data_IF_631705006283
#
_entry.id   IF_631705006283
#
_cell.length_a   1.000
_cell.length_b   1.000
_cell.length_c   1.000
_cell.angle_alpha   90.00
_cell.angle_beta   90.00
_cell.angle_gamma   90.00
#
_symmetry.space_group_name_H-M   'P 1'
#
loop_
_entity.id
_entity.type
_entity.pdbx_description
1 polymer ?
#
# COMPACT_ATOMS: atom_id res chain seq x y z
N UNK A 1 23.22 -16.29 57.85
CA UNK A 1 22.05 -16.71 56.61
C UNK A 1 21.66 -15.26 55.55
N UNK A 2 21.91 -14.25 56.13
CA UNK A 2 22.19 -12.89 55.30
C UNK A 2 22.97 -12.88 54.02
N UNK A 3 24.01 -13.32 53.71
CA UNK A 3 24.70 -13.73 52.38
C UNK A 3 23.48 -14.34 51.10
N UNK A 4 22.90 -15.19 51.75
CA UNK A 4 22.20 -16.20 51.15
C UNK A 4 21.07 -15.73 50.18
N UNK A 5 20.51 -14.44 50.66
CA UNK A 5 19.33 -14.12 50.52
C UNK A 5 20.03 -12.68 49.82
N UNK A 6 20.83 -12.16 50.31
CA UNK A 6 21.31 -11.22 49.31
C UNK A 6 21.91 -11.35 47.84
N UNK A 7 22.46 -12.51 47.80
CA UNK A 7 22.68 -13.80 46.01
C UNK A 7 21.48 -13.50 45.54
N UNK A 8 20.43 -14.20 46.57
CA UNK A 8 19.66 -14.49 45.37
C UNK A 8 18.67 -13.80 44.78
N UNK A 9 18.49 -12.05 46.09
CA UNK A 9 18.05 -11.20 45.59
C UNK A 9 18.87 -10.35 44.47
N UNK A 10 20.31 -10.38 44.29
CA UNK A 10 21.10 -10.14 43.28
C UNK A 10 20.80 -10.68 41.83
N UNK A 11 20.82 -12.04 42.04
CA UNK A 11 20.61 -12.69 41.21
C UNK A 11 19.22 -12.60 40.33
N UNK A 12 18.22 -12.50 40.67
CA UNK A 12 16.73 -11.86 40.20
C UNK A 12 16.84 -10.81 39.89
N UNK A 13 17.40 -9.74 40.04
CA UNK A 13 17.76 -8.35 39.50
C UNK A 13 17.94 -8.35 38.21
N UNK A 14 19.46 -9.53 38.17
CA UNK A 14 20.33 -9.96 37.13
C UNK A 14 19.45 -10.39 35.99
N UNK A 15 18.83 -11.64 35.93
CA UNK A 15 17.84 -11.74 35.50
C UNK A 15 16.20 -11.12 34.42
N UNK A 16 16.23 -10.42 35.64
CA UNK A 16 14.97 -9.55 35.46
C UNK A 16 15.62 -8.48 34.35
N UNK A 17 16.74 -8.27 34.34
CA UNK A 17 17.54 -7.35 33.49
C UNK A 17 17.75 -7.67 32.12
N UNK A 18 18.50 -9.07 32.03
CA UNK A 18 18.38 -9.87 31.31
C UNK A 18 17.26 -9.71 30.15
N UNK A 19 16.17 -10.39 31.04
CA UNK A 19 14.73 -10.50 30.10
C UNK A 19 14.12 -9.43 29.59
N UNK A 20 14.54 -8.25 30.32
CA UNK A 20 14.38 -6.83 29.61
C UNK A 20 14.83 -6.28 28.52
N UNK A 21 15.97 -6.73 28.39
CA UNK A 21 17.12 -6.39 27.21
C UNK A 21 16.45 -7.47 26.15
N UNK A 22 16.51 -8.44 26.38
CA UNK A 22 16.08 -9.61 25.24
C UNK A 22 14.61 -8.81 24.93
N UNK A 23 13.81 -8.41 25.03
CA UNK A 23 12.75 -7.81 24.86
C UNK A 23 12.45 -6.64 24.16
N UNK A 24 13.49 -6.01 25.12
CA UNK A 24 13.63 -4.27 24.02
C UNK A 24 14.38 -4.93 22.48
N UNK A 25 15.08 -5.75 22.92
CA UNK A 25 15.87 -5.98 21.55
C UNK A 25 14.58 -7.12 19.89
N UNK A 26 13.84 -7.42 20.71
CA UNK A 26 12.78 -8.49 20.06
C UNK A 26 12.01 -7.12 19.48
N UNK A 27 11.58 -6.42 19.80
CA UNK A 27 11.34 -4.97 19.78
C UNK A 27 11.59 -4.02 19.01
N UNK A 28 12.90 -4.14 19.14
CA UNK A 28 13.50 -2.97 18.05
C UNK A 28 13.92 -3.97 16.86
N UNK A 29 14.00 -4.94 16.92
CA UNK A 29 13.87 -6.02 15.85
C UNK A 29 12.69 -6.34 14.73
N UNK A 30 11.37 -5.95 15.91
CA UNK A 30 10.25 -6.21 14.72
C UNK A 30 10.08 -4.64 13.94
N UNK A 31 10.32 -3.41 15.00
CA UNK A 31 10.33 -2.06 14.50
C UNK A 31 11.37 -1.89 13.03
N UNK A 32 12.57 -2.21 12.87
CA UNK A 32 13.01 -2.51 11.83
C UNK A 32 12.61 -3.36 10.53
N UNK A 33 11.96 -4.73 10.88
CA UNK A 33 11.37 -5.36 10.05
C UNK A 33 10.26 -4.88 9.10
N UNK A 34 9.10 -3.97 10.46
CA UNK A 34 8.02 -3.08 9.82
C UNK A 34 8.17 -2.22 9.07
N UNK A 35 9.74 -1.51 9.31
CA UNK A 35 10.40 -0.17 8.81
C UNK A 35 10.79 -0.65 7.29
N UNK A 36 11.36 -1.43 7.09
CA UNK A 36 11.64 -2.15 5.65
C UNK A 36 10.77 -2.90 5.19
N UNK A 37 9.63 -3.54 5.46
CA UNK A 37 8.11 -3.58 4.54
C UNK A 37 7.46 -2.03 4.25
N UNK A 38 7.50 -1.15 4.80
CA UNK A 38 6.70 0.00 4.64
C UNK A 38 7.54 0.71 4.20
N UNK A 39 9.23 0.75 3.68
CA UNK A 39 9.88 0.90 2.33
C UNK A 39 10.10 0.40 1.27
N UNK A 40 9.79 -1.36 0.96
CA UNK A 40 9.10 -1.47 0.43
C UNK A 40 8.03 -1.37 -0.18
N UNK A 41 7.20 -1.02 0.16
CA UNK A 41 5.80 -0.81 0.20
C UNK A 41 6.05 0.74 -0.99
N UNK A 42 6.42 1.66 -0.43
CA UNK A 42 6.25 2.83 -0.39
C UNK A 42 7.26 3.16 -2.20
N UNK A 43 8.30 2.11 -2.04
CA UNK A 43 9.03 1.89 -3.60
C UNK A 43 8.45 1.53 -4.55
N UNK A 44 7.08 0.32 -4.40
CA UNK A 44 6.58 -0.17 -5.24
C UNK A 44 5.11 1.03 -5.65
N UNK A 45 4.85 1.92 -4.63
CA UNK A 45 4.02 2.68 -5.39
C UNK A 45 4.52 3.99 -6.09
N UNK A 46 5.75 4.11 -5.50
CA UNK A 46 6.60 5.02 -6.28
C UNK A 46 6.79 4.54 -7.98
N UNK A 47 7.29 3.42 -8.05
CA UNK A 47 7.55 2.70 -9.05
C UNK A 47 6.34 2.87 -10.24
N UNK A 48 4.90 2.52 -9.28
CA UNK A 48 3.94 2.26 -9.92
C UNK A 48 3.27 3.91 -10.56
N UNK A 49 3.47 4.61 -9.37
CA UNK A 49 3.27 6.51 -9.69
C UNK A 49 3.97 6.46 -11.39
N UNK A 50 5.60 6.23 -11.16
CA UNK A 50 6.15 6.79 -12.37
C UNK A 50 5.27 5.77 -13.58
N UNK A 51 5.44 4.26 -13.64
CA UNK A 51 4.53 3.45 -14.59
C UNK A 51 3.62 4.56 -14.91
N UNK A 52 2.51 4.67 -14.05
CA UNK A 52 0.95 5.34 -14.51
C UNK A 52 0.95 6.43 -15.15
N UNK A 53 2.19 6.78 -14.82
CA UNK A 53 2.72 8.33 -15.53
C UNK A 53 3.35 8.11 -17.05
N UNK A 54 3.94 7.24 -17.30
CA UNK A 54 4.76 6.84 -18.59
C UNK A 54 3.41 6.17 -19.59
N UNK A 55 2.85 5.00 -19.16
CA UNK A 55 1.78 4.08 -19.63
C UNK A 55 0.47 5.28 -19.73
N UNK A 56 0.04 6.26 -19.04
CA UNK A 56 -1.14 7.30 -19.20
C UNK A 56 -0.83 8.22 -20.68
N UNK A 57 0.95 8.74 -20.67
CA UNK A 57 1.18 9.70 -21.54
C UNK A 57 1.72 9.49 -23.21
N UNK A 58 2.09 7.97 -22.76
CA UNK A 58 3.25 7.37 -23.93
C UNK A 58 2.72 6.00 -24.47
N UNK A 59 1.93 5.57 -23.56
CA UNK A 59 1.52 3.64 -23.67
C UNK A 59 0.55 3.73 -24.28
N UNK A 60 -0.68 4.66 -25.02
CA UNK A 60 -2.30 4.73 -25.09
C UNK A 60 -2.65 3.59 -25.72
N UNK A 61 -2.48 2.73 -26.18
CA UNK A 61 -2.81 1.21 -26.84
C UNK A 61 -3.05 0.69 -26.09
N UNK A 62 -2.39 0.00 -24.80
CA UNK A 62 -1.45 -0.49 -24.18
C UNK A 62 -3.08 0.00 -22.90
N UNK A 63 -2.77 0.98 -22.77
CA UNK A 63 -3.84 1.26 -21.63
C UNK A 63 -5.03 1.35 -22.25
N UNK A 64 -5.61 1.25 -23.34
CA UNK A 64 -6.79 0.79 -24.10
C UNK A 64 -7.07 -0.02 -23.55
N UNK A 65 -6.18 -1.26 -23.91
CA UNK A 65 -6.47 -2.56 -23.63
C UNK A 65 -6.57 -3.13 -22.16
N UNK A 66 -6.08 -2.39 -21.56
CA UNK A 66 -5.77 -2.73 -20.27
C UNK A 66 -7.11 -2.55 -19.64
N UNK A 67 -7.58 -1.34 -19.93
CA UNK A 67 -9.01 -0.49 -19.31
C UNK A 67 -10.39 -1.34 -20.26
N UNK A 68 -10.23 -1.60 -21.02
CA UNK A 68 -11.26 -2.75 -21.61
C UNK A 68 -11.38 -4.25 -20.85
N UNK A 69 -10.37 -4.97 -20.23
CA UNK A 69 -10.68 -5.20 -18.96
C UNK A 69 -11.40 -5.01 -17.68
N UNK A 70 -10.99 -3.42 -17.41
CA UNK A 70 -11.36 -2.92 -15.70
C UNK A 70 -13.12 -3.57 -16.16
N UNK A 71 -13.59 -3.41 -14.74
CA UNK A 71 -14.60 -3.66 -14.36
C UNK A 71 -14.98 -3.14 -12.96
N UNK A 72 -16.18 -2.28 -12.99
CA UNK A 72 -16.42 -1.56 -11.56
C UNK A 72 -16.44 0.06 -11.97
N UNK A 73 -16.84 0.47 -11.02
CA UNK A 73 -16.64 2.19 -10.95
C UNK A 73 -15.55 2.52 -9.34
N UNK A 74 -16.02 4.07 -9.63
CA UNK A 74 -15.18 4.76 -8.10
C UNK A 74 -15.96 4.54 -7.30
N UNK A 75 -15.68 4.00 -5.93
CA UNK A 75 -16.56 4.15 -4.75
C UNK A 75 -16.04 5.52 -3.72
N UNK A 76 -14.87 5.97 -4.49
CA UNK A 76 -14.66 7.73 -3.73
C UNK A 76 -13.77 7.18 -2.02
N UNK A 77 -13.25 6.18 -2.44
CA UNK A 77 -12.11 5.74 -1.20
C UNK A 77 -11.44 6.74 -1.06
N UNK A 78 -10.90 7.05 -1.89
CA UNK A 78 -9.79 8.16 -1.73
C UNK A 78 -8.32 7.55 -1.62
N UNK A 79 -8.20 6.26 -1.60
CA UNK A 79 -7.13 5.55 -1.54
C UNK A 79 -5.84 5.45 -2.87
N UNK A 80 -6.71 6.03 -4.20
CA UNK A 80 -5.85 6.69 -4.99
C UNK A 80 -4.97 7.66 -4.58
N UNK A 81 -5.81 8.76 -4.23
CA UNK A 81 -5.57 9.78 -4.29
C UNK A 81 -4.04 10.21 -2.82
N UNK A 82 -3.72 9.02 -1.88
CA UNK A 82 -2.88 8.43 -0.56
C UNK A 82 -1.54 7.46 -1.11
N UNK A 83 -1.85 7.32 -2.39
CA UNK A 83 -0.80 6.20 -2.56
C UNK A 83 1.11 7.37 -2.92
N UNK A 84 1.70 6.69 -2.27
CA UNK A 84 2.70 7.83 -1.33
C UNK A 84 2.93 8.86 -0.92
N UNK A 85 1.69 9.68 -0.86
CA UNK A 85 1.57 10.97 0.12
C UNK A 85 0.17 11.26 -0.22
N UNK A 86 -0.37 12.33 0.75
CA UNK A 86 -1.52 12.31 0.52
C UNK A 86 -1.78 13.92 -0.23
N UNK A 87 -2.48 13.47 -1.54
CA UNK A 87 -2.58 14.75 -1.81
C UNK A 87 -3.40 15.56 -2.02
N UNK A 88 -3.05 17.30 -2.20
CA UNK A 88 -4.05 18.45 -1.86
C UNK A 88 -5.04 18.64 -2.41
N UNK A 89 -5.22 18.16 -3.02
CA UNK A 89 -6.84 18.12 -3.48
C UNK A 89 -7.83 17.23 -2.85
N UNK A 90 -7.21 16.01 -1.96
CA UNK A 90 -8.02 15.37 -1.46
C UNK A 90 -9.56 16.00 -0.47
N UNK A 91 -10.09 16.08 -0.59
CA UNK A 91 -10.98 16.11 0.62
C UNK A 91 -12.17 15.33 1.10
N UNK A 92 -11.42 14.97 2.48
CA UNK A 92 -12.50 14.05 3.25
C UNK A 92 -13.71 14.67 3.56
N UNK A 93 -14.89 14.09 3.32
CA UNK A 93 -16.60 14.28 3.99
C UNK A 93 -16.58 14.25 5.17
N UNK A 94 -17.46 14.74 5.90
CA UNK A 94 -17.53 14.89 7.02
C UNK A 94 -18.73 12.98 7.61
N UNK A 95 -18.79 12.42 7.03
CA UNK A 95 -19.13 10.90 6.84
C UNK A 95 -17.79 10.02 7.57
N UNK A 96 -16.60 10.54 6.96
CA UNK A 96 -15.04 10.03 7.30
C UNK A 96 -14.62 8.85 6.24
N UNK A 97 -15.93 8.89 5.15
CA UNK A 97 -16.03 6.99 4.37
C UNK A 97 -15.99 7.44 3.23
N UNK A 98 -16.58 9.35 2.78
CA UNK A 98 -16.48 9.15 1.18
C UNK A 98 -15.58 10.54 0.91
N UNK A 99 -14.84 10.21 -0.17
CA UNK A 99 -13.83 11.45 -0.68
C UNK A 99 -14.07 12.11 -1.54
N UNK A 100 -13.74 13.55 -1.89
CA UNK A 100 -13.83 14.40 -3.18
C UNK A 100 -12.59 14.95 -3.85
N UNK A 101 -12.17 15.02 -4.88
CA UNK A 101 -11.32 15.70 -5.49
C UNK A 101 -11.62 17.30 -5.87
N UNK A 102 -10.94 18.12 -5.26
CA UNK A 102 -11.02 19.49 -5.49
C UNK A 102 -10.71 19.76 -7.31
N UNK A 103 -9.95 19.00 -7.82
CA UNK A 103 -9.70 19.33 -9.21
C UNK A 103 -10.61 18.05 -10.38
N UNK A 104 -11.28 17.30 -10.04
CA UNK A 104 -12.11 16.09 -10.48
C UNK A 104 -12.28 16.52 -12.21
N UNK A 105 -12.69 17.54 -12.20
CA UNK A 105 -12.32 17.63 -14.01
C UNK A 105 -11.31 18.28 -14.72
N UNK A 106 -10.12 18.62 -13.57
CA UNK A 106 -9.00 18.84 -14.29
C UNK A 106 -7.87 17.58 -13.91
N UNK A 107 -8.47 16.80 -13.42
CA UNK A 107 -7.21 15.28 -13.14
C UNK A 107 -6.43 15.32 -14.23
N UNK A 108 -4.94 14.95 -13.77
CA UNK A 108 -4.61 14.66 -14.84
C UNK A 108 -4.60 13.34 -15.26
N UNK A 109 -3.77 12.55 -16.62
CA UNK A 109 -4.45 11.28 -16.89
C UNK A 109 -3.54 10.22 -15.96
N UNK A 110 -2.68 10.45 -14.98
CA UNK A 110 -2.47 9.03 -14.18
C UNK A 110 -3.63 8.90 -13.13
N UNK A 111 -4.48 9.57 -12.73
CA UNK A 111 -5.25 10.19 -11.95
C UNK A 111 -6.58 9.56 -12.33
N UNK A 112 -7.05 10.23 -13.64
CA UNK A 112 -8.42 9.79 -14.21
C UNK A 112 -7.73 8.31 -14.52
N UNK A 113 -7.43 7.72 -14.94
CA UNK A 113 -7.12 6.67 -15.83
C UNK A 113 -6.90 5.56 -14.31
N UNK A 114 -7.00 5.82 -13.38
CA UNK A 114 -6.41 4.62 -12.11
C UNK A 114 -7.97 3.84 -12.38
N UNK A 115 -7.76 2.93 -11.55
CA UNK A 115 -6.36 1.69 -11.86
C UNK A 115 -6.62 1.76 -13.47
N UNK A 116 -5.65 1.83 -13.98
CA UNK A 116 -4.33 1.14 -15.21
C UNK A 116 -4.87 -0.62 -15.32
N UNK A 117 -4.16 -1.05 -14.27
CA UNK A 117 -4.18 -2.43 -14.48
C UNK A 117 -4.52 -2.75 -13.35
N UNK A 118 -4.65 -4.54 -12.97
CA UNK A 118 -4.60 -4.97 -11.94
C UNK A 118 -3.84 -4.72 -10.62
N UNK A 119 -1.92 -4.98 -11.01
CA UNK A 119 -1.35 -4.73 -9.63
C UNK A 119 -1.48 -3.13 -9.10
N UNK A 120 -2.03 -2.20 -10.21
CA UNK A 120 -2.67 -0.98 -9.41
C UNK A 120 -3.11 -1.10 -8.40
N UNK A 121 -3.78 -2.42 -8.21
CA UNK A 121 -4.83 -2.60 -7.02
C UNK A 121 -3.69 -2.98 -5.47
N UNK A 122 -3.14 -3.85 -5.93
CA UNK A 122 -2.68 -3.54 -4.74
C UNK A 122 -1.48 -2.68 -3.91
N UNK A 123 -1.02 -1.54 -4.64
CA UNK A 123 -0.89 -0.37 -4.06
C UNK A 123 -2.06 0.46 -3.11
N UNK A 124 -3.41 0.11 -3.81
CA UNK A 124 -4.61 0.72 -2.43
C UNK A 124 -4.86 -0.42 -1.81
N UNK A 125 -4.59 -1.35 -0.66
CA UNK A 125 -5.18 -2.65 -0.23
C UNK A 125 -6.31 -2.78 -0.01
N UNK A 126 -6.82 -3.12 -1.28
CA UNK A 126 -8.28 -3.79 -1.50
C UNK A 126 -9.56 -2.49 -0.97
N UNK A 127 -8.97 -1.07 -1.24
CA UNK A 127 -10.04 -0.46 -0.45
C UNK A 127 -11.05 0.00 -1.92
N UNK A 128 -10.36 -0.16 -3.23
CA UNK A 128 -10.69 0.44 -4.13
C UNK A 128 -11.47 -0.73 -4.56
N UNK A 129 -12.84 -0.84 -5.56
CA UNK A 129 -14.26 -1.39 -5.98
C UNK A 129 -13.66 -1.78 -7.45
N UNK A 130 -12.96 -1.08 -8.47
CA UNK A 130 -12.40 -1.49 -9.22
C UNK A 130 -11.79 -3.00 -8.99
N UNK A 131 -12.20 -3.99 -10.48
CA UNK A 131 -11.89 -5.26 -10.71
C UNK A 131 -11.28 -5.33 -12.40
N UNK A 132 -10.55 -6.72 -12.53
CA UNK A 132 -10.13 -6.99 -14.11
C UNK A 132 -10.21 -8.44 -14.09
N UNK A 133 -10.84 -8.23 -15.26
CA UNK A 133 -11.36 -9.67 -16.05
C UNK A 133 -10.40 -10.08 -16.56
N UNK A 134 -10.18 -11.36 -16.75
CA UNK A 134 -9.14 -11.80 -17.82
C UNK A 134 -9.24 -11.74 -19.02
N UNK A 135 -8.60 -11.88 -20.20
CA UNK A 135 -8.76 -11.74 -21.15
C UNK A 135 -8.78 -13.51 -22.18
N UNK A 136 -10.10 -13.17 -22.80
CA UNK A 136 -10.49 -14.57 -23.40
C UNK A 136 -9.48 -15.04 -24.31
N UNK A 137 -8.74 -16.07 -23.77
CA UNK A 137 -8.33 -17.02 -24.76
C UNK A 137 -8.99 -17.30 -26.19
N UNK A 138 -8.04 -16.65 -27.07
CA UNK A 138 -8.54 -17.21 -28.46
C UNK A 138 -7.82 -17.84 -28.85
N UNK A 139 -8.78 -19.14 -28.93
CA UNK A 139 -8.82 -20.90 -29.34
C UNK A 139 -8.34 -20.23 -30.99
N UNK A 140 -7.34 -19.93 -31.35
CA UNK A 140 -7.31 -19.72 -33.17
C UNK A 140 -6.21 -20.69 -33.43
N UNK A 141 -5.54 -21.49 -32.54
CA UNK A 141 -4.44 -22.93 -33.59
C UNK A 141 -5.26 -24.48 -32.49
N UNK A 142 -6.18 -24.22 -32.99
CA UNK A 142 -6.47 -26.13 -32.62
C UNK A 142 -7.17 -26.25 -34.07
N UNK A 143 -6.61 -26.75 -35.44
CA UNK A 143 -6.83 -26.67 -36.32
C UNK A 143 -5.41 -27.66 -37.38
#
# INVERSE_FOLDING_TARGET
MKTAAKKRARATTAASGSKRRALEDRLAAAKRLRAVEDAKFRARQAQGKFRRFVSANFRKQEVIEALALRRGECNRCGACCEILFKCPFLKKQDDGLTTTCGIYEDRPNQCRLFPIEKRDLEEVRGQCSFYFIEKPIRLEKAS
#
